data_IF_770413601592
#
_entry.id   IF_770413601592
#
_cell.length_a   1.000
_cell.length_b   1.000
_cell.length_c   1.000
_cell.angle_alpha   90.00
_cell.angle_beta   90.00
_cell.angle_gamma   90.00
#
_symmetry.space_group_name_H-M   'P 1'
#
loop_
_entity.id
_entity.type
_entity.pdbx_description
1 polymer ?
#
# COMPACT_ATOMS: atom_id res chain seq x y z
N UNK A 1 21.06 -1.10 11.89
CA UNK A 1 19.51 -0.48 11.21
C UNK A 1 18.77 -1.30 10.57
N UNK A 2 17.86 -1.60 10.86
CA UNK A 2 16.73 -2.73 10.70
C UNK A 2 16.22 -1.84 9.29
N UNK A 3 16.29 -2.84 7.98
CA UNK A 3 16.24 -2.37 6.63
C UNK A 3 14.64 -2.86 6.60
N UNK A 4 14.06 -1.90 6.90
CA UNK A 4 12.18 -1.83 6.19
C UNK A 4 12.63 -2.46 4.65
N UNK A 5 12.01 -4.08 5.08
CA UNK A 5 11.57 -4.62 3.11
C UNK A 5 10.44 -4.04 2.61
N UNK A 6 10.29 -2.85 1.63
CA UNK A 6 9.62 -2.96 0.30
C UNK A 6 9.25 -3.41 -0.49
N UNK A 7 8.17 -3.48 -1.60
CA UNK A 7 8.38 -4.24 -2.61
C UNK A 7 9.06 -3.51 -3.73
N UNK A 8 10.01 -4.38 -4.60
CA UNK A 8 10.72 -4.10 -5.27
C UNK A 8 9.98 -3.51 -6.35
N UNK A 9 8.61 -4.06 -6.53
CA UNK A 9 7.58 -3.14 -8.40
C UNK A 9 7.85 -1.82 -7.67
N UNK A 10 7.84 -1.18 -6.23
CA UNK A 10 7.69 0.43 -6.11
C UNK A 10 8.88 1.16 -6.86
N UNK A 11 10.16 0.33 -6.62
CA UNK A 11 11.42 1.11 -7.43
C UNK A 11 11.60 0.85 -8.79
N UNK A 12 10.44 -0.04 -9.42
CA UNK A 12 10.35 0.02 -10.68
C UNK A 12 9.70 1.01 -11.31
N UNK A 13 9.98 2.53 -12.76
CA UNK A 13 9.63 3.23 -12.55
C UNK A 13 7.98 3.65 -12.98
N UNK A 14 7.62 2.81 -14.00
CA UNK A 14 6.11 2.41 -14.55
C UNK A 14 5.20 1.44 -13.61
N UNK A 15 5.52 0.77 -12.57
CA UNK A 15 4.25 0.41 -11.82
C UNK A 15 4.52 1.11 -10.53
N UNK A 16 5.86 2.10 -10.06
CA UNK A 16 5.80 2.86 -9.08
C UNK A 16 5.07 4.23 -9.07
N UNK A 17 4.74 4.44 -10.68
CA UNK A 17 4.03 5.78 -10.83
C UNK A 17 2.17 5.16 -10.44
N UNK A 18 2.09 3.72 -10.91
CA UNK A 18 0.47 3.21 -10.46
C UNK A 18 0.83 3.38 -9.35
N UNK A 19 1.76 2.29 -8.99
CA UNK A 19 1.34 2.45 -7.37
C UNK A 19 1.23 3.83 -6.35
N UNK A 20 2.01 4.46 -6.72
CA UNK A 20 1.62 6.34 -6.44
C UNK A 20 -0.31 6.41 -6.59
N UNK A 21 -0.56 6.02 -8.00
CA UNK A 21 -1.75 6.88 -8.46
C UNK A 21 -2.67 5.48 -7.26
N UNK A 22 -2.95 4.48 -7.03
CA UNK A 22 -3.70 3.72 -6.65
C UNK A 22 -3.48 4.07 -5.13
N UNK A 23 -2.31 4.71 -4.76
CA UNK A 23 -2.24 5.06 -3.22
C UNK A 23 -3.21 6.23 -3.50
N UNK A 24 -3.36 7.06 -3.72
CA UNK A 24 -4.02 8.61 -3.88
C UNK A 24 -5.40 7.91 -4.08
N UNK A 25 -5.77 7.14 -5.16
CA UNK A 25 -7.60 6.65 -4.97
C UNK A 25 -7.49 5.80 -3.86
N UNK A 26 -6.65 5.16 -3.57
CA UNK A 26 -7.22 4.80 -2.11
C UNK A 26 -7.48 5.64 -0.73
N UNK A 27 -6.54 6.55 -1.01
CA UNK A 27 -6.66 7.76 0.32
C UNK A 27 -8.19 8.44 -0.21
N UNK A 28 -8.80 8.64 -1.40
CA UNK A 28 -9.42 9.13 -1.60
C UNK A 28 -11.08 8.36 -1.02
N UNK A 29 -11.02 7.22 -1.80
CA UNK A 29 -12.30 6.22 -1.56
C UNK A 29 -11.98 6.17 0.28
N UNK A 30 -11.03 6.17 0.83
CA UNK A 30 -11.42 6.05 2.42
C UNK A 30 -11.55 7.94 2.99
N UNK A 31 -11.79 9.28 2.30
CA UNK A 31 -11.65 9.94 2.55
C UNK A 31 -12.56 10.62 3.78
N UNK A 32 -14.04 9.46 3.73
CA UNK A 32 -14.69 9.66 4.62
C UNK A 32 -14.82 9.02 6.14
N UNK A 33 -13.90 7.90 5.91
CA UNK A 33 -13.10 7.13 7.40
C UNK A 33 -12.09 7.90 8.25
N UNK A 34 -12.39 8.05 9.25
CA UNK A 34 -11.85 8.23 10.25
C UNK A 34 -10.07 8.23 10.48
N UNK A 35 -9.21 8.16 10.79
CA UNK A 35 -7.81 7.95 10.21
C UNK A 35 -7.69 7.77 12.17
N UNK A 36 -8.08 6.80 12.59
CA UNK A 36 -7.77 5.74 13.93
C UNK A 36 -6.51 4.93 13.67
N UNK A 37 -6.28 4.56 14.91
CA UNK A 37 -5.41 3.36 14.52
C UNK A 37 -5.36 2.29 14.32
N UNK A 38 -4.68 1.76 13.09
CA UNK A 38 -5.13 0.88 11.88
C UNK A 38 -5.05 1.30 10.77
N UNK A 39 -5.77 2.28 10.69
CA UNK A 39 -6.18 3.35 9.60
C UNK A 39 -4.90 2.39 7.87
N UNK A 40 -3.61 2.36 8.58
CA UNK A 40 -3.00 2.15 7.80
C UNK A 40 -2.85 0.62 7.07
N UNK A 41 -3.50 -0.12 7.35
CA UNK A 41 -4.01 -1.18 7.24
C UNK A 41 -4.83 -1.77 6.65
N UNK A 42 -5.68 -0.43 6.43
CA UNK A 42 -7.12 -0.25 5.81
C UNK A 42 -6.75 0.87 4.47
N UNK A 43 -5.39 1.55 4.73
CA UNK A 43 -5.28 2.04 3.08
C UNK A 43 -4.59 0.94 2.08
N UNK A 44 -3.52 0.57 3.24
CA UNK A 44 -2.75 -0.59 2.29
C UNK A 44 -3.50 -1.65 1.97
N UNK A 45 -4.66 -2.18 2.59
CA UNK A 45 -5.73 -3.13 1.60
C UNK A 45 -6.50 -2.82 0.58
N UNK A 46 -6.87 -1.39 0.59
CA UNK A 46 -7.58 -0.60 -0.53
C UNK A 46 -7.05 -0.61 -1.78
N UNK A 47 -5.43 0.34 -1.50
CA UNK A 47 -4.86 0.49 -2.82
C UNK A 47 -4.06 -0.99 -3.35
N UNK A 48 -3.91 -1.86 -2.50
CA UNK A 48 -4.05 -3.59 -2.90
C UNK A 48 -4.91 -3.89 -3.17
N UNK A 49 -6.50 -3.92 -3.81
CA UNK A 49 -7.16 -4.22 -4.27
C UNK A 49 -7.46 -3.16 -5.38
N UNK A 50 -7.11 -1.75 -5.42
CA UNK A 50 -6.96 -1.39 -6.39
C UNK A 50 -6.31 -1.88 -7.74
N UNK A 51 -4.87 -2.03 -7.34
CA UNK A 51 -3.81 -2.36 -8.18
C UNK A 51 -3.75 -3.76 -8.26
N UNK A 52 -4.67 -4.38 -7.65
CA UNK A 52 -5.05 -5.94 -8.70
C UNK A 52 -5.92 -5.63 -9.52
N UNK A 53 -7.23 -5.22 -8.94
CA UNK A 53 -8.37 -4.69 -9.61
C UNK A 53 -8.08 -4.39 -10.86
N UNK A 54 -7.70 -2.95 -10.82
CA UNK A 54 -7.66 -2.20 -12.42
C UNK A 54 -5.92 -2.28 -13.45
N UNK A 55 -4.87 -2.81 -12.65
CA UNK A 55 -3.79 -3.04 -13.20
C UNK A 55 -3.49 -4.29 -13.12
N UNK A 56 -3.81 -5.23 -12.58
CA UNK A 56 -3.42 -6.40 -12.64
C UNK A 56 -2.00 -7.13 -11.56
N UNK A 57 -1.57 -5.80 -10.43
CA UNK A 57 -0.53 -5.80 -9.96
C UNK A 57 -0.86 -6.59 -8.67
N UNK A 58 0.15 -7.31 -8.51
CA UNK A 58 -0.06 -8.68 -7.15
C UNK A 58 1.17 -7.53 -6.34
N UNK A 59 1.02 -6.15 -5.55
CA UNK A 59 1.65 -5.74 -4.51
C UNK A 59 1.66 -5.96 -3.36
N UNK A 60 3.05 -6.26 -2.36
CA UNK A 60 2.93 -6.33 -1.22
C UNK A 60 3.10 -5.71 -0.30
N UNK A 61 2.31 -5.02 0.98
CA UNK A 61 2.14 -4.43 2.11
C UNK A 61 3.59 -4.01 2.92
N UNK A 62 3.91 -3.41 3.61
CA UNK A 62 5.06 -3.22 3.84
C UNK A 62 5.13 -4.48 5.62
N UNK A 63 3.17 -4.44 6.05
CA UNK A 63 3.22 -5.44 6.89
C UNK A 63 3.62 -7.13 7.00
N UNK A 64 3.59 -7.68 5.48
CA UNK A 64 3.57 -8.60 5.07
C UNK A 64 5.57 -8.73 4.27
N UNK A 65 5.74 -7.72 4.07
CA UNK A 65 7.09 -7.57 4.23
C UNK A 65 7.75 -7.88 5.16
N UNK A 66 7.44 -7.08 6.21
CA UNK A 66 8.24 -7.11 7.76
C UNK A 66 7.32 -7.29 8.64
N UNK A 67 7.01 -8.75 9.11
CA UNK A 67 6.20 -9.28 9.80
C UNK A 67 6.63 -8.92 11.41
N UNK A 68 7.78 -9.48 11.95
CA UNK A 68 8.18 -8.63 12.94
C UNK A 68 7.72 -6.74 12.75
N UNK A 69 7.44 -6.17 12.25
CA UNK A 69 7.34 -4.88 12.67
C UNK A 69 5.46 -4.46 12.91
N UNK A 70 5.16 -4.18 13.64
CA UNK A 70 3.75 -3.39 13.89
C UNK A 70 3.86 -2.06 13.20
N UNK A 71 3.24 -2.22 12.69
CA UNK A 71 2.61 -0.76 11.71
C UNK A 71 1.53 -0.37 12.09
N UNK A 72 0.95 0.73 12.22
CA UNK A 72 -0.67 0.84 12.94
C UNK A 72 -0.86 2.67 12.22
#
# INVERSE_FOLDING_TARGET
MHNRLHDPQEDDPEKGKIIKTAEEEAIKELENIPRKLGFVHLLWKTQKRILKDKYGIDWKTSAEMNPDTRFD
#
